data_IF_632175449224
#
_entry.id   IF_632175449224
#
_cell.length_a   1.000
_cell.length_b   1.000
_cell.length_c   1.000
_cell.angle_alpha   90.00
_cell.angle_beta   90.00
_cell.angle_gamma   90.00
#
_symmetry.space_group_name_H-M   'P 1'
#
loop_
_entity.id
_entity.type
_entity.pdbx_description
1 polymer ?
#
# COMPACT_ATOMS: atom_id res chain seq x y z
N UNK A 1 -7.12 -12.97 -11.07
CA UNK A 1 -7.93 -12.19 -12.44
C UNK A 1 -8.14 -10.77 -11.80
N UNK A 2 -7.68 -9.65 -12.99
CA UNK A 2 -7.54 -8.26 -12.45
C UNK A 2 -6.51 -7.66 -12.12
N UNK A 3 -5.14 -8.12 -11.83
CA UNK A 3 -3.75 -7.86 -10.75
C UNK A 3 -3.54 -6.40 -11.78
N UNK A 4 -4.02 -6.43 -12.49
CA UNK A 4 -3.96 -4.42 -13.77
C UNK A 4 -4.85 -3.38 -12.81
N UNK A 5 -5.94 -3.79 -12.34
CA UNK A 5 -6.77 -2.66 -11.51
C UNK A 5 -6.51 -2.07 -10.37
N UNK A 6 -6.35 -0.88 -9.97
CA UNK A 6 -6.54 -0.22 -9.34
C UNK A 6 -6.72 1.19 -9.05
N UNK A 7 -7.40 1.64 -8.27
CA UNK A 7 -8.07 2.91 -8.13
C UNK A 7 -7.34 4.22 -7.26
N UNK A 8 -6.22 4.47 -8.52
CA UNK A 8 -4.87 5.17 -8.03
C UNK A 8 -5.55 7.28 -7.99
N UNK A 9 -6.78 6.90 -8.16
CA UNK A 9 -7.09 8.14 -7.63
C UNK A 9 -7.31 8.67 -6.04
N UNK A 10 -8.26 7.77 -5.80
CA UNK A 10 -8.81 6.92 -4.16
C UNK A 10 -7.87 7.55 -3.46
N UNK A 11 -6.52 6.90 -4.03
CA UNK A 11 -5.08 6.77 -3.05
C UNK A 11 -4.25 7.75 -3.32
N UNK A 12 -4.94 8.65 -4.09
CA UNK A 12 -4.05 9.81 -4.45
C UNK A 12 -2.56 9.67 -5.00
N UNK A 13 -2.17 8.48 -5.71
CA UNK A 13 -1.47 8.42 -6.69
C UNK A 13 -1.40 8.89 -8.11
N UNK A 14 -0.54 9.24 -8.55
CA UNK A 14 -0.50 9.26 -10.44
C UNK A 14 -0.25 8.29 -10.73
N UNK A 15 -1.01 8.45 -12.55
CA UNK A 15 -1.11 7.23 -13.19
C UNK A 15 0.40 6.76 -13.81
N UNK A 16 1.38 8.08 -13.68
CA UNK A 16 2.47 7.35 -13.75
C UNK A 16 2.96 6.84 -13.04
N UNK A 17 3.32 6.82 -11.65
CA UNK A 17 3.34 6.08 -10.14
C UNK A 17 2.44 5.13 -10.34
N UNK A 18 1.43 4.70 -10.59
CA UNK A 18 0.17 3.34 -10.48
C UNK A 18 0.88 2.49 -10.97
N UNK A 19 1.41 2.71 -12.18
CA UNK A 19 2.11 1.50 -13.59
C UNK A 19 3.23 1.44 -13.17
N UNK A 20 4.16 2.07 -12.32
CA UNK A 20 5.36 1.34 -11.75
C UNK A 20 5.16 0.55 -10.66
N UNK A 21 4.04 0.84 -9.74
CA UNK A 21 3.56 -0.20 -8.89
C UNK A 21 3.69 -1.77 -8.95
N UNK A 22 4.37 -1.99 -8.10
CA UNK A 22 3.99 -3.89 -7.93
C UNK A 22 2.75 -3.90 -7.55
N UNK A 23 1.73 -4.98 -8.28
CA UNK A 23 0.49 -5.25 -8.02
C UNK A 23 0.60 -5.89 -6.49
N UNK A 24 1.44 -5.84 -6.05
CA UNK A 24 0.99 -6.61 -4.55
C UNK A 24 0.90 -4.91 -3.64
N UNK A 25 1.54 -4.01 -3.68
CA UNK A 25 1.39 -2.46 -3.20
C UNK A 25 0.20 -1.55 -3.34
N UNK A 26 -0.79 -2.56 -4.64
CA UNK A 26 -1.46 -2.28 -5.09
C UNK A 26 -2.80 -2.65 -4.53
N UNK A 27 -2.92 -3.48 -4.35
CA UNK A 27 -3.52 -4.87 -3.43
C UNK A 27 -3.88 -4.42 -2.57
N UNK A 28 -2.20 -4.46 -1.40
CA UNK A 28 -2.51 -4.25 -0.04
C UNK A 28 -2.90 -2.99 0.33
N UNK A 29 -2.80 -2.12 -0.25
CA UNK A 29 -3.86 -0.32 0.06
C UNK A 29 -5.29 -0.90 -0.41
N UNK A 30 -5.82 -1.36 -1.15
CA UNK A 30 -7.24 -1.59 -1.34
C UNK A 30 -7.95 -2.50 -0.15
N UNK A 31 -7.06 -3.96 0.11
CA UNK A 31 -7.61 -4.78 1.27
C UNK A 31 -7.32 -4.02 2.85
N UNK A 32 -6.60 -3.34 2.47
CA UNK A 32 -6.08 -2.82 4.28
C UNK A 32 -6.96 -1.53 4.37
N UNK A 33 -7.58 -0.55 3.01
CA UNK A 33 -8.88 0.13 3.39
C UNK A 33 -10.13 -0.33 3.25
N UNK A 34 -10.40 -1.78 2.97
CA UNK A 34 -11.21 -2.71 3.23
C UNK A 34 -11.44 -3.12 4.54
N UNK A 35 -10.43 -3.26 5.36
CA UNK A 35 -10.16 -3.87 6.42
C UNK A 35 -10.52 -2.48 7.33
N UNK A 36 -10.40 -1.65 6.73
CA UNK A 36 -10.68 -0.43 7.92
C UNK A 36 -11.79 0.02 7.77
N UNK A 37 -12.49 0.38 7.18
CA UNK A 37 -13.60 0.22 6.57
C UNK A 37 -14.70 -0.78 7.13
N UNK A 38 -14.28 -1.74 7.01
CA UNK A 38 -15.01 -3.23 7.78
C UNK A 38 -15.26 -2.91 8.95
N UNK A 39 -14.26 -2.54 10.14
CA UNK A 39 -13.44 -2.45 11.22
C UNK A 39 -14.95 -1.76 11.94
N UNK A 40 -15.81 -0.76 11.26
CA UNK A 40 -16.68 0.34 11.81
C UNK A 40 -16.31 1.45 12.86
N UNK A 41 -14.83 1.63 13.26
CA UNK A 41 -14.41 2.63 13.99
C UNK A 41 -14.37 3.49 13.95
N UNK A 42 -14.21 4.02 12.52
CA UNK A 42 -13.84 5.11 11.70
C UNK A 42 -14.99 5.89 11.24
N UNK A 43 -16.27 5.55 11.00
CA UNK A 43 -17.53 6.09 10.63
C UNK A 43 -17.47 5.70 9.15
N UNK A 44 -18.85 5.78 8.55
CA UNK A 44 -19.54 4.97 7.38
C UNK A 44 -19.45 5.60 5.87
N UNK A 45 -18.18 6.73 6.32
CA UNK A 45 -18.11 7.55 4.51
C UNK A 45 -16.34 7.13 4.16
N UNK A 46 -16.11 7.03 3.18
CA UNK A 46 -14.97 6.79 2.68
C UNK A 46 -14.08 8.29 3.34
N UNK A 47 -14.09 9.66 3.26
CA UNK A 47 -13.58 10.79 3.82
C UNK A 47 -13.26 10.52 5.36
N UNK A 48 -14.38 9.77 6.01
CA UNK A 48 -14.57 9.96 7.25
C UNK A 48 -13.21 9.06 7.91
N UNK A 49 -13.22 7.68 7.07
CA UNK A 49 -12.45 6.63 7.16
C UNK A 49 -11.06 6.96 7.47
N UNK A 50 -10.80 7.48 5.98
CA UNK A 50 -9.73 8.42 6.07
C UNK A 50 -9.04 9.22 7.16
N UNK A 51 -9.90 10.28 7.11
CA UNK A 51 -9.73 11.44 8.21
C UNK A 51 -9.63 11.23 9.50
N UNK A 52 -10.30 9.77 10.00
CA UNK A 52 -10.20 8.86 11.48
C UNK A 52 -8.42 8.27 11.57
N UNK A 53 -8.17 8.11 10.58
CA UNK A 53 -6.87 7.19 10.20
C UNK A 53 -5.64 8.24 10.54
N UNK A 54 -5.48 9.63 10.07
CA UNK A 54 -4.82 10.42 9.81
C UNK A 54 -4.12 10.44 11.44
N UNK A 55 -2.62 10.36 11.48
CA UNK A 55 -1.97 10.79 12.49
C UNK A 55 -2.42 10.12 13.65
N UNK A 56 -2.78 8.86 13.51
CA UNK A 56 -3.23 7.69 14.55
C UNK A 56 -1.81 7.34 15.07
N UNK A 57 -1.00 6.64 16.30
CA UNK A 57 -0.49 5.57 16.25
C UNK A 57 -0.30 4.12 16.06
N UNK A 58 -1.22 4.05 14.72
CA UNK A 58 -1.52 2.23 14.33
C UNK A 58 -0.10 2.22 14.02
N UNK A 59 0.34 0.87 13.71
CA UNK A 59 1.32 0.07 13.43
C UNK A 59 0.66 -0.75 12.05
N UNK A 60 1.80 -0.76 10.86
CA UNK A 60 1.47 -1.82 9.67
C UNK A 60 2.72 -2.66 10.04
N UNK A 61 2.20 -3.90 9.77
CA UNK A 61 3.46 -5.18 9.68
C UNK A 61 2.73 -5.87 8.45
N UNK A 62 3.62 -6.05 7.47
CA UNK A 62 3.24 -7.09 6.30
C UNK A 62 4.33 -8.19 5.61
N UNK A 63 3.70 -9.43 5.99
CA UNK A 63 4.67 -10.33 5.48
C UNK A 63 4.97 -10.35 3.97
N UNK A 64 5.77 -10.40 3.65
CA UNK A 64 6.22 -10.40 2.21
C UNK A 64 7.58 -11.10 1.68
N UNK A 65 7.67 -12.40 1.29
CA UNK A 65 8.91 -12.96 0.31
C UNK A 65 9.25 -13.04 -0.50
N UNK A 66 8.45 -12.57 -1.80
CA UNK A 66 9.01 -12.24 -3.21
C UNK A 66 8.63 -11.40 -3.78
N UNK A 67 9.86 -10.86 -4.70
CA UNK A 67 10.14 -9.32 -4.76
C UNK A 67 9.59 -9.86 -6.73
N UNK A 68 9.26 -10.28 -7.21
CA UNK A 68 8.91 -10.73 -8.65
C UNK A 68 9.06 -9.75 -9.84
N UNK A 69 8.31 -8.29 -9.20
CA UNK A 69 8.02 -7.05 -9.89
C UNK A 69 9.37 -6.59 -9.98
N UNK A 70 10.44 -6.45 -9.34
CA UNK A 70 11.97 -5.90 -8.59
C UNK A 70 12.30 -6.65 -10.02
N UNK A 71 12.34 -7.87 -10.22
CA UNK A 71 13.26 -8.86 -11.59
C UNK A 71 12.49 -8.22 -12.79
N UNK A 72 11.56 -7.93 -12.85
CA UNK A 72 10.74 -8.20 -14.14
C UNK A 72 11.04 -6.50 -14.67
N UNK A 73 11.41 -5.48 -13.85
CA UNK A 73 11.89 -4.22 -14.49
C UNK A 73 12.61 -4.36 -15.12
N UNK A 74 12.73 -3.96 -16.49
CA UNK A 74 13.85 -4.01 -17.73
C UNK A 74 14.15 -2.59 -17.64
N UNK A 75 13.65 -1.64 -17.44
CA UNK A 75 13.93 -0.10 -17.36
C UNK A 75 13.94 0.40 -16.26
N UNK A 76 15.38 1.58 -16.55
CA UNK A 76 15.76 2.28 -15.54
C UNK A 76 14.29 3.20 -15.01
N UNK A 77 13.81 3.13 -14.07
CA UNK A 77 12.60 4.16 -13.95
C UNK A 77 13.24 4.97 -12.53
N UNK A 78 13.05 6.05 -12.34
CA UNK A 78 12.92 6.93 -11.05
C UNK A 78 11.74 6.77 -10.25
N UNK A 79 11.13 5.71 -10.58
CA UNK A 79 9.78 5.27 -9.60
C UNK A 79 10.34 3.68 -9.35
N UNK A 80 11.45 2.85 -9.77
CA UNK A 80 11.44 1.37 -9.38
C UNK A 80 11.85 1.74 -8.16
N UNK A 81 12.63 2.62 -7.17
CA UNK A 81 12.67 2.08 -6.04
C UNK A 81 11.64 2.09 -5.12
N UNK A 82 10.78 3.01 -5.28
CA UNK A 82 9.32 3.44 -4.69
C UNK A 82 8.42 2.45 -5.13
N UNK A 83 8.36 1.26 -5.97
CA UNK A 83 7.98 0.93 -7.30
C UNK A 83 7.25 -0.70 -6.66
N UNK A 84 8.86 -1.21 -6.13
CA UNK A 84 9.47 -2.92 -6.45
C UNK A 84 9.83 -3.48 -4.90
N UNK A 85 10.47 -2.24 -4.01
CA UNK A 85 11.26 -2.62 -2.58
C UNK A 85 10.07 -2.83 -1.88
N UNK A 86 10.34 -3.90 -0.53
CA UNK A 86 9.40 -4.83 0.06
C UNK A 86 8.93 -3.94 1.26
N UNK A 87 9.83 -3.44 1.57
CA UNK A 87 9.80 -2.35 2.78
C UNK A 87 8.76 -0.88 2.37
N UNK A 88 8.61 -0.98 1.21
CA UNK A 88 7.23 -0.12 0.54
C UNK A 88 5.62 -0.99 0.94
N UNK A 89 5.78 -1.78 1.05
CA UNK A 89 4.73 -2.76 1.33
C UNK A 89 3.46 -2.07 2.35
N UNK A 90 4.54 -2.26 3.42
CA UNK A 90 4.06 -1.70 4.51
C UNK A 90 4.37 -0.04 5.38
N UNK A 91 5.32 0.89 4.17
CA UNK A 91 5.45 2.43 4.66
C UNK A 91 4.47 2.86 3.46
N UNK A 92 4.04 2.33 2.36
CA UNK A 92 3.24 3.09 1.37
C UNK A 92 1.37 3.21 2.38
N UNK A 93 1.11 1.86 3.02
CA UNK A 93 0.25 2.08 3.54
C UNK A 93 0.33 2.94 4.73
N UNK A 94 1.56 3.05 5.62
CA UNK A 94 1.48 4.36 6.53
C UNK A 94 1.57 5.52 5.78
N UNK A 95 1.86 5.66 4.69
CA UNK A 95 1.69 7.07 4.16
C UNK A 95 0.30 7.29 3.73
N UNK A 96 0.15 6.84 2.87
CA UNK A 96 -1.25 6.86 2.32
C UNK A 96 -2.47 7.01 3.41
N UNK A 97 -2.49 6.39 4.23
CA UNK A 97 -3.89 6.86 5.39
C UNK A 97 -3.11 7.43 6.63
N UNK A 98 -2.25 8.28 6.44
CA UNK A 98 -1.17 8.73 7.97
C UNK A 98 -0.96 8.22 8.66
N UNK A 99 -0.73 7.06 8.63
CA UNK A 99 -0.63 6.09 10.41
C UNK A 99 0.77 6.53 10.62
N UNK A 100 1.27 6.37 12.10
CA UNK A 100 2.52 6.98 12.71
C UNK A 100 2.59 6.17 13.85
N UNK A 101 2.86 5.09 13.73
CA UNK A 101 3.35 3.54 14.24
C UNK A 101 4.40 3.22 13.64
N UNK A 102 4.98 1.82 14.22
CA UNK A 102 5.98 1.03 13.72
C UNK A 102 5.54 0.78 12.12
N UNK A 103 6.36 0.72 11.09
CA UNK A 103 6.09 0.01 9.71
C UNK A 103 6.92 -0.44 9.41
N UNK A 104 6.71 -2.20 9.09
CA UNK A 104 7.61 -3.19 8.70
C UNK A 104 7.51 -4.04 7.54
N UNK A 105 8.37 -4.63 6.99
CA UNK A 105 7.95 -5.48 6.29
C UNK A 105 9.00 -6.81 6.39
N UNK A 106 8.29 -7.73 6.93
CA UNK A 106 8.65 -9.27 7.43
C UNK A 106 8.83 -10.30 6.79
N UNK A 107 10.04 -11.05 6.46
CA UNK A 107 10.15 -12.39 5.61
C UNK A 107 10.47 -13.28 6.55
N UNK A 108 9.83 -14.34 6.89
CA UNK A 108 10.39 -15.48 7.23
C UNK A 108 10.11 -16.96 6.41
N UNK A 109 9.82 -16.70 5.14
CA UNK A 109 9.52 -17.96 4.51
C UNK A 109 7.84 -18.07 4.94
N UNK A 110 7.35 -19.31 4.67
CA UNK A 110 6.45 -19.93 5.03
C UNK A 110 6.31 -21.11 6.29
#
# INVERSE_FOLDING_TARGET
DKVELFDNQFFKISPREARAMDPQQRHVLEVSYEAFHSAGVFGSGQQAVLAALMGQKVGVYVGCMQQDWLLMQHEASSLAATGSASSILSNRISYVFGLKGPSLTIDTAC
#
